data_IF_031758226332
#
_entry.id   IF_031758226332
#
_cell.length_a   1.000
_cell.length_b   1.000
_cell.length_c   1.000
_cell.angle_alpha   90.00
_cell.angle_beta   90.00
_cell.angle_gamma   90.00
#
_symmetry.space_group_name_H-M   'P 1'
#
loop_
_entity.id
_entity.type
_entity.pdbx_description
1 polymer ?
#
# COMPACT_ATOMS: atom_id res chain seq x y z
N UNK A 1 30.93 1.31 7.81
CA UNK A 1 30.66 2.66 7.01
C UNK A 1 29.46 2.32 5.94
N UNK A 2 28.73 3.15 5.19
CA UNK A 2 27.72 3.30 4.28
C UNK A 2 28.09 4.63 2.79
N UNK A 3 28.07 4.46 1.83
CA UNK A 3 28.46 4.50 1.12
C UNK A 3 27.26 4.78 0.08
N UNK A 4 27.18 6.00 -0.32
CA UNK A 4 26.19 6.33 -1.81
C UNK A 4 26.22 5.72 -2.58
N UNK A 5 25.90 4.99 -3.47
CA UNK A 5 26.05 3.55 -4.09
C UNK A 5 24.83 3.77 -5.29
N UNK A 6 24.27 4.85 -5.22
CA UNK A 6 23.34 5.13 -6.50
C UNK A 6 23.60 4.76 -7.96
N UNK A 7 24.80 5.45 -8.02
CA UNK A 7 25.33 5.36 -9.57
C UNK A 7 26.14 4.27 -9.53
N UNK A 8 26.70 3.44 -8.83
CA UNK A 8 26.98 2.11 -8.78
C UNK A 8 26.13 1.58 -8.95
N UNK A 9 24.60 1.17 -8.58
CA UNK A 9 23.44 0.45 -8.43
C UNK A 9 22.99 0.33 -10.14
N UNK A 10 22.88 1.94 -10.72
CA UNK A 10 22.93 1.90 -11.96
C UNK A 10 23.42 1.65 -12.83
N UNK A 11 24.63 1.77 -12.54
CA UNK A 11 25.64 1.03 -13.12
C UNK A 11 25.93 -0.48 -13.63
N UNK A 12 25.58 -0.85 -12.24
CA UNK A 12 25.92 -2.43 -11.83
C UNK A 12 24.20 -3.16 -12.75
N UNK A 13 23.21 -2.44 -12.93
CA UNK A 13 21.84 -3.24 -13.21
C UNK A 13 22.05 -2.85 -14.60
N UNK A 14 22.89 -1.97 -15.64
CA UNK A 14 23.04 -1.76 -16.70
C UNK A 14 24.11 -2.54 -17.58
N UNK A 15 25.34 -2.91 -16.68
CA UNK A 15 26.08 -4.18 -16.80
C UNK A 15 25.54 -5.73 -16.77
N UNK A 16 24.65 -5.98 -15.78
CA UNK A 16 24.03 -6.95 -15.70
C UNK A 16 22.83 -7.38 -17.02
N UNK A 17 22.23 -6.00 -17.16
CA UNK A 17 21.16 -5.92 -18.52
C UNK A 17 21.96 -6.10 -19.99
N UNK A 18 22.93 -6.11 -20.06
CA UNK A 18 24.15 -6.16 -21.35
C UNK A 18 24.80 -7.56 -21.18
N UNK A 19 25.44 -7.82 -20.24
CA UNK A 19 25.77 -9.26 -19.82
C UNK A 19 24.57 -10.02 -20.83
N UNK A 20 23.34 -9.99 -20.21
CA UNK A 20 22.13 -10.93 -20.53
C UNK A 20 21.96 -10.86 -21.71
N UNK A 21 22.10 -9.97 -22.78
CA UNK A 21 22.08 -9.61 -23.93
C UNK A 21 23.39 -10.29 -24.50
N UNK A 22 24.06 -10.27 -24.33
CA UNK A 22 25.12 -10.74 -24.59
C UNK A 22 25.43 -12.89 -24.74
N UNK A 23 24.62 -13.30 -23.40
CA UNK A 23 24.24 -14.58 -23.24
C UNK A 23 22.98 -15.08 -24.45
N UNK A 24 21.87 -14.37 -24.93
CA UNK A 24 21.02 -14.19 -25.51
C UNK A 24 21.51 -14.11 -26.84
N UNK A 25 22.68 -13.09 -27.38
CA UNK A 25 23.23 -13.17 -28.82
C UNK A 25 24.44 -13.99 -28.88
N UNK A 26 25.10 -14.67 -27.87
CA UNK A 26 25.66 -15.80 -28.02
C UNK A 26 25.04 -17.70 -28.45
N UNK A 27 23.77 -17.57 -27.60
CA UNK A 27 22.45 -18.84 -27.74
C UNK A 27 22.16 -18.21 -29.26
N UNK A 28 21.88 -17.33 -30.11
CA UNK A 28 21.71 -17.30 -31.39
C UNK A 28 22.99 -17.03 -32.62
N UNK A 29 23.73 -16.42 -32.49
CA UNK A 29 25.46 -16.66 -33.10
C UNK A 29 25.91 -18.02 -33.50
N UNK A 30 25.29 -19.17 -32.74
CA UNK A 30 25.77 -20.36 -32.90
C UNK A 30 24.83 -21.07 -34.48
N UNK A 31 23.78 -20.07 -34.61
CA UNK A 31 22.72 -20.10 -36.02
C UNK A 31 22.80 -19.41 -37.22
N UNK A 32 23.41 -18.52 -36.99
CA UNK A 32 23.87 -17.19 -38.01
C UNK A 32 25.27 -16.01 -37.75
N UNK A 33 26.10 -16.61 -38.97
CA UNK A 33 27.19 -16.80 -38.75
C UNK A 33 27.80 -15.01 -39.57
N UNK A 34 27.72 -13.58 -39.30
CA UNK A 34 28.58 -12.86 -39.31
C UNK A 34 28.19 -11.83 -38.67
N UNK A 35 27.28 -10.83 -39.06
CA UNK A 35 26.30 -9.80 -38.20
C UNK A 35 26.28 -9.90 -36.64
N UNK A 36 26.12 -10.87 -36.28
CA UNK A 36 25.51 -11.25 -34.50
C UNK A 36 26.92 -11.06 -34.00
N UNK A 37 28.33 -11.39 -34.50
CA UNK A 37 29.21 -11.49 -33.95
C UNK A 37 29.85 -10.30 -33.94
N UNK A 38 29.67 -8.94 -34.64
CA UNK A 38 30.41 -7.72 -34.71
C UNK A 38 29.33 -7.00 -33.65
N UNK A 39 28.26 -7.37 -33.65
CA UNK A 39 26.83 -6.91 -32.66
C UNK A 39 27.40 -7.15 -30.48
N UNK A 40 28.03 -8.58 -30.56
CA UNK A 40 28.48 -9.09 -29.87
C UNK A 40 29.85 -8.76 -29.43
N UNK A 41 30.51 -8.30 -29.81
CA UNK A 41 32.02 -7.30 -29.71
C UNK A 41 31.58 -6.12 -29.29
N UNK A 42 30.65 -5.77 -29.75
CA UNK A 42 30.28 -4.06 -29.16
C UNK A 42 30.16 -4.13 -28.10
N UNK A 43 29.20 -5.21 -27.97
CA UNK A 43 28.46 -5.29 -25.84
C UNK A 43 29.43 -5.34 -25.10
N UNK A 44 30.45 -6.56 -25.35
CA UNK A 44 31.65 -7.11 -24.80
C UNK A 44 32.78 -5.71 -24.25
N UNK A 45 32.87 -4.52 -25.29
CA UNK A 45 33.39 -3.82 -24.97
C UNK A 45 32.92 -2.61 -24.16
N UNK A 46 31.56 -2.64 -24.24
CA UNK A 46 30.65 -1.95 -23.39
C UNK A 46 30.59 -2.19 -22.50
N UNK A 47 30.89 -3.49 -22.23
CA UNK A 47 30.66 -4.15 -20.60
C UNK A 47 32.18 -4.14 -19.87
N UNK A 48 33.10 -4.18 -20.73
CA UNK A 48 34.32 -3.52 -20.25
C UNK A 48 34.22 -2.72 -19.91
N UNK A 49 34.00 -1.72 -20.56
CA UNK A 49 34.06 -0.17 -20.19
C UNK A 49 33.00 -0.08 -18.80
N UNK A 50 32.13 -0.78 -18.77
CA UNK A 50 31.28 -0.55 -17.55
C UNK A 50 32.09 -0.80 -16.17
N UNK A 51 32.68 -2.05 -16.51
CA UNK A 51 33.54 -2.93 -15.57
C UNK A 51 34.86 -1.93 -14.96
N UNK A 52 35.14 -1.48 -16.13
CA UNK A 52 36.29 -0.34 -15.47
C UNK A 52 35.66 0.84 -14.77
N UNK A 53 34.64 1.59 -15.46
CA UNK A 53 34.33 2.82 -14.36
C UNK A 53 33.92 1.98 -12.89
N UNK A 54 33.13 0.87 -13.06
CA UNK A 54 32.83 0.30 -11.41
C UNK A 54 34.15 -0.08 -10.37
N UNK A 55 34.85 -0.32 -11.11
CA UNK A 55 36.38 -0.75 -10.60
C UNK A 55 37.57 0.86 -10.17
N UNK A 56 36.79 1.58 -11.09
CA UNK A 56 37.39 3.22 -10.71
C UNK A 56 36.48 3.81 -9.60
N UNK A 57 35.24 3.36 -8.95
CA UNK A 57 34.14 4.01 -8.58
C UNK A 57 34.73 3.15 -7.10
N UNK A 58 35.00 2.18 -6.80
CA UNK A 58 35.57 1.32 -6.08
C UNK A 58 37.17 1.69 -5.36
N UNK A 59 37.37 2.86 -6.20
CA UNK A 59 39.07 3.13 -5.35
C UNK A 59 38.27 3.82 -4.01
N UNK A 60 39.72 3.51 -2.99
CA UNK A 60 38.94 3.84 -1.76
C UNK A 60 39.17 5.64 -1.88
N UNK A 61 39.77 5.82 -2.73
CA UNK A 61 40.06 7.63 -2.57
C UNK A 61 38.65 8.32 -2.94
N UNK A 62 37.81 7.74 -3.67
CA UNK A 62 36.18 7.96 -4.70
C UNK A 62 35.33 7.80 -3.59
N UNK A 63 35.34 6.55 -3.04
CA UNK A 63 34.91 5.88 -1.96
C UNK A 63 34.57 7.06 -0.54
N UNK A 64 35.79 7.29 0.23
CA UNK A 64 36.19 8.18 1.30
C UNK A 64 34.85 9.59 0.72
N UNK A 65 34.99 9.77 -0.51
CA UNK A 65 33.79 10.92 -1.11
C UNK A 65 32.65 10.95 -0.65
N UNK A 66 32.06 9.72 -1.05
CA UNK A 66 30.82 9.29 -1.08
C UNK A 66 30.29 8.59 0.30
N UNK A 67 31.33 9.01 1.66
CA UNK A 67 30.88 8.47 2.89
C UNK A 67 29.18 9.04 3.42
N UNK A 68 28.46 7.96 3.76
CA UNK A 68 27.07 9.00 4.96
C UNK A 68 27.75 8.80 5.98
N UNK A 69 26.93 9.86 6.70
CA UNK A 69 26.86 9.76 8.11
C UNK A 69 26.23 8.81 8.56
N UNK A 70 25.99 7.35 8.48
CA UNK A 70 25.27 6.24 8.81
C UNK A 70 26.33 5.41 8.76
N UNK A 71 26.31 4.44 9.80
CA UNK A 71 27.07 3.12 9.86
C UNK A 71 26.07 2.28 10.72
N UNK A 72 26.44 0.92 10.45
CA UNK A 72 26.43 -0.24 11.27
C UNK A 72 27.69 -0.91 12.09
N UNK A 73 26.83 -0.62 13.33
CA UNK A 73 27.63 -1.35 14.64
C UNK A 73 27.06 -2.22 15.01
N UNK A 74 27.92 -3.69 15.18
CA UNK A 74 28.16 -4.91 15.49
C UNK A 74 28.44 -5.22 16.75
N UNK A 75 27.61 -5.68 17.85
CA UNK A 75 28.41 -6.34 19.03
C UNK A 75 28.49 -7.55 19.13
N UNK A 76 29.74 -7.95 20.25
CA UNK A 76 29.79 -8.76 20.76
C UNK A 76 28.52 -10.08 21.37
N UNK A 77 27.56 -9.41 21.78
CA UNK A 77 26.12 -9.78 22.39
C UNK A 77 25.26 -8.78 22.39
N UNK A 78 24.16 -9.52 22.84
CA UNK A 78 23.11 -9.25 21.95
C UNK A 78 22.07 -8.36 23.15
N UNK A 79 22.40 -8.25 24.32
CA UNK A 79 21.85 -7.32 25.15
C UNK A 79 23.11 -6.00 25.46
N UNK A 80 24.63 -6.11 24.83
CA UNK A 80 24.70 -4.92 24.47
C UNK A 80 24.45 -4.07 23.13
N UNK A 81 24.03 -4.61 22.49
CA UNK A 81 23.32 -3.92 21.17
C UNK A 81 21.76 -3.63 21.39
N UNK A 82 21.44 -4.07 22.18
CA UNK A 82 19.34 -3.66 22.65
C UNK A 82 20.15 -2.29 23.82
N UNK A 83 20.44 -2.45 25.03
CA UNK A 83 21.41 -1.31 25.11
C UNK A 83 21.42 -0.28 24.81
N UNK A 84 22.55 -0.41 23.41
CA UNK A 84 23.27 0.88 22.96
C UNK A 84 22.25 0.85 21.66
N UNK A 85 21.08 0.23 21.35
CA UNK A 85 20.24 0.82 20.33
C UNK A 85 19.30 2.00 21.23
N UNK A 86 18.65 1.74 22.68
CA UNK A 86 17.32 2.17 23.63
C UNK A 86 18.07 3.39 23.87
N UNK A 87 19.56 3.34 24.33
CA UNK A 87 20.35 4.75 25.26
C UNK A 87 20.82 5.60 23.94
N UNK A 88 20.65 6.51 24.84
CA UNK A 88 20.75 7.81 24.04
C UNK A 88 21.97 8.14 24.30
N UNK A 89 23.09 8.37 22.95
CA UNK A 89 24.02 8.88 23.31
C UNK A 89 24.95 10.14 23.14
N UNK A 90 24.45 10.51 22.73
CA UNK A 90 24.80 12.56 22.66
C UNK A 90 23.82 13.52 23.45
N UNK A 91 24.79 14.40 23.96
CA UNK A 91 23.62 15.45 24.74
C UNK A 91 22.55 15.97 23.80
N UNK A 92 23.00 16.30 22.39
CA UNK A 92 21.94 16.51 21.56
C UNK A 92 21.10 15.29 20.99
N UNK A 93 20.34 15.14 20.69
CA UNK A 93 19.13 14.29 20.82
C UNK A 93 19.48 13.73 18.83
N UNK A 94 19.49 14.89 18.26
CA UNK A 94 19.63 14.56 16.44
C UNK A 94 20.76 14.09 16.04
N UNK A 95 22.04 14.11 17.31
CA UNK A 95 23.33 14.03 16.75
C UNK A 95 23.52 12.00 17.33
N UNK A 96 24.13 11.29 16.68
CA UNK A 96 24.25 9.94 17.30
C UNK A 96 22.94 8.92 17.44
N UNK A 97 21.84 9.51 16.89
CA UNK A 97 20.69 8.26 16.64
C UNK A 97 21.02 7.00 16.41
N UNK A 98 20.19 6.15 17.45
CA UNK A 98 20.66 4.88 17.48
C UNK A 98 19.50 4.14 17.23
N UNK A 99 19.24 3.35 15.77
CA UNK A 99 18.27 2.35 16.05
C UNK A 99 18.73 1.22 15.57
N UNK A 100 17.39 -0.19 16.43
CA UNK A 100 17.55 -1.47 16.06
C UNK A 100 17.91 -1.44 14.66
N UNK A 101 18.75 -2.01 13.78
CA UNK A 101 19.44 -2.58 12.45
C UNK A 101 18.27 -3.38 11.75
N UNK A 102 17.64 -2.65 10.85
CA UNK A 102 16.96 -4.05 10.02
C UNK A 102 17.87 -5.12 9.33
N UNK A 103 17.04 -6.22 9.18
CA UNK A 103 17.51 -7.23 8.07
C UNK A 103 17.87 -6.88 7.01
N UNK A 104 19.09 -7.12 6.25
CA UNK A 104 19.66 -6.57 5.18
C UNK A 104 18.78 -6.60 3.84
N UNK A 105 17.98 -7.40 4.20
CA UNK A 105 17.06 -7.25 2.88
C UNK A 105 15.76 -6.47 2.78
N UNK A 106 15.62 -6.35 3.87
CA UNK A 106 14.56 -4.97 4.88
C UNK A 106 14.73 -3.76 4.72
N UNK A 107 16.65 -3.42 4.35
CA UNK A 107 17.21 -1.86 4.36
C UNK A 107 16.66 -1.77 2.92
N UNK A 108 16.22 -0.35 3.05
CA UNK A 108 15.88 0.49 1.97
C UNK A 108 17.13 1.40 2.10
N UNK A 109 18.24 0.89 0.95
CA UNK A 109 19.69 1.59 0.72
C UNK A 109 19.41 3.02 0.40
N UNK A 110 18.42 3.34 -0.75
CA UNK A 110 18.42 4.48 -1.05
C UNK A 110 18.26 5.97 0.04
N UNK A 111 17.36 5.34 0.93
CA UNK A 111 17.11 6.23 1.74
C UNK A 111 17.78 6.27 3.23
N UNK A 112 18.84 6.00 3.20
CA UNK A 112 19.29 6.09 3.95
C UNK A 112 20.83 7.34 3.64
N UNK A 113 20.66 7.63 2.18
CA UNK A 113 21.80 9.08 2.13
C UNK A 113 20.55 10.16 2.56
N UNK A 114 19.31 10.15 2.82
CA UNK A 114 18.63 10.98 3.14
C UNK A 114 18.95 11.86 4.47
N UNK A 115 19.33 13.54 4.53
CA UNK A 115 19.88 13.63 5.62
C UNK A 115 18.71 13.86 6.66
N UNK A 116 19.04 13.82 8.03
CA UNK A 116 18.32 13.67 9.22
C UNK A 116 17.01 14.46 9.34
N UNK A 117 17.77 15.81 9.71
CA UNK A 117 16.80 17.17 9.25
C UNK A 117 16.25 17.39 8.19
N UNK A 118 15.66 16.79 7.09
CA UNK A 118 15.00 16.85 6.59
C UNK A 118 13.63 16.10 6.59
N UNK A 119 14.17 14.71 7.54
CA UNK A 119 13.25 13.30 7.52
C UNK A 119 11.88 14.09 8.15
N UNK A 120 11.69 15.25 9.05
CA UNK A 120 10.44 15.24 9.76
C UNK A 120 9.41 16.55 9.16
N UNK A 121 10.38 17.12 7.97
CA UNK A 121 9.99 17.65 6.87
C UNK A 121 8.90 17.36 6.03
N UNK A 122 9.48 15.87 5.60
CA UNK A 122 9.15 15.00 4.60
C UNK A 122 8.19 14.25 5.37
N UNK A 123 8.00 14.15 6.53
CA UNK A 123 6.88 13.50 7.49
C UNK A 123 5.49 14.10 7.42
N UNK A 124 5.84 15.22 7.88
CA UNK A 124 4.88 16.08 8.05
C UNK A 124 3.84 16.46 6.80
N UNK A 125 4.55 16.53 5.81
CA UNK A 125 4.76 16.89 4.54
C UNK A 125 3.64 15.50 3.91
N UNK A 126 3.68 14.56 4.08
CA UNK A 126 3.26 13.33 4.14
C UNK A 126 1.77 13.17 4.43
N UNK A 127 1.82 13.71 6.24
CA UNK A 127 1.12 13.26 6.72
C UNK A 127 -0.19 14.50 6.06
N UNK A 128 0.13 15.78 5.97
CA UNK A 128 -0.54 16.17 5.71
C UNK A 128 -1.60 16.40 4.35
N UNK A 129 -0.26 15.42 3.48
CA UNK A 129 -1.09 15.09 2.26
C UNK A 129 -2.14 14.00 2.41
N UNK A 130 -1.52 13.09 3.18
CA UNK A 130 -2.52 11.82 3.80
C UNK A 130 -4.01 12.59 4.16
N UNK A 131 -3.76 13.66 4.95
CA UNK A 131 -4.93 14.44 5.50
C UNK A 131 -6.04 14.62 4.82
N UNK A 132 -5.75 15.48 3.66
CA UNK A 132 -5.85 16.39 2.18
C UNK A 132 -6.56 15.07 1.68
N UNK A 133 -6.05 14.39 1.34
CA UNK A 133 -6.42 13.21 0.34
C UNK A 133 -7.73 12.56 1.29
N UNK A 134 -7.73 12.10 2.60
CA UNK A 134 -8.51 11.77 3.14
C UNK A 134 -10.24 12.64 3.33
N UNK A 135 -10.14 13.86 3.11
CA UNK A 135 -10.95 14.69 3.12
C UNK A 135 -11.87 14.98 2.22
N UNK A 136 -10.63 15.01 0.80
CA UNK A 136 -10.78 14.73 -0.70
C UNK A 136 -11.87 13.55 -0.91
N UNK A 137 -11.36 12.56 -0.51
CA UNK A 137 -12.17 11.40 -0.49
C UNK A 137 -13.52 11.37 -0.01
N UNK A 138 -13.93 12.11 0.98
CA UNK A 138 -15.31 12.22 1.26
C UNK A 138 -16.16 12.50 0.52
N UNK A 139 -15.88 13.49 -0.12
CA UNK A 139 -16.69 13.81 -1.33
C UNK A 139 -17.39 12.71 -2.36
N UNK A 140 -16.43 12.15 -2.86
CA UNK A 140 -17.31 11.05 -3.91
C UNK A 140 -17.97 9.50 -3.30
N UNK A 141 -17.54 9.72 -1.58
CA UNK A 141 -18.60 8.78 -1.26
C UNK A 141 -19.66 9.39 -0.88
N UNK A 142 -19.59 10.47 -0.17
CA UNK A 142 -21.03 11.13 0.35
C UNK A 142 -22.10 11.53 -1.03
N UNK A 143 -20.85 11.42 -2.11
CA UNK A 143 -22.03 11.66 -3.78
C UNK A 143 -22.99 10.42 -3.73
N UNK A 144 -22.05 9.38 -3.58
CA UNK A 144 -22.32 7.43 -3.87
C UNK A 144 -23.50 7.97 -2.80
N UNK A 145 -23.00 7.64 -1.55
CA UNK A 145 -24.44 7.56 -0.59
C UNK A 145 -25.74 8.45 -0.62
N UNK A 146 -25.51 9.71 -1.28
CA UNK A 146 -26.20 10.86 -1.77
C UNK A 146 -26.80 10.01 -2.96
N UNK A 147 -26.56 9.25 -4.02
CA UNK A 147 -27.45 8.99 -4.79
C UNK A 147 -28.05 7.51 -4.62
N UNK A 148 -27.31 6.68 -4.02
CA UNK A 148 -28.34 5.72 -3.82
C UNK A 148 -29.57 5.87 -2.71
N UNK A 149 -29.54 6.94 -2.12
CA UNK A 149 -30.40 7.52 -1.25
C UNK A 149 -31.50 8.51 -2.58
N UNK A 150 -31.21 8.92 -2.97
CA UNK A 150 -31.81 9.87 -4.32
C UNK A 150 -32.54 9.31 -5.38
N UNK A 151 -32.23 7.72 -5.35
CA UNK A 151 -32.88 6.99 -6.34
C UNK A 151 -34.54 6.40 -5.10
N UNK A 152 -34.53 6.83 -4.17
CA UNK A 152 -35.71 7.05 -3.07
C UNK A 152 -36.40 8.19 -3.53
N UNK A 153 -35.83 8.92 -3.70
CA UNK A 153 -35.82 10.56 -3.72
C UNK A 153 -35.97 11.19 -5.94
N UNK A 154 -36.70 10.36 -6.22
CA UNK A 154 -37.02 10.06 -7.62
C UNK A 154 -37.91 11.05 -8.26
N UNK A 155 -38.61 11.38 -6.72
CA UNK A 155 -40.16 12.11 -6.85
C UNK A 155 -39.78 13.58 -6.69
N UNK A 156 -38.70 14.19 -7.13
CA UNK A 156 -38.34 15.61 -6.56
C UNK A 156 -37.42 15.96 -7.94
N UNK A 157 -36.70 15.68 -8.93
CA UNK A 157 -35.42 16.32 -9.32
C UNK A 157 -35.75 16.07 -10.99
N UNK A 158 -36.31 17.10 -11.56
CA UNK A 158 -36.95 16.90 -12.92
C UNK A 158 -35.46 16.96 -14.21
N UNK A 159 -34.44 17.15 -13.83
CA UNK A 159 -33.13 16.68 -15.09
C UNK A 159 -32.77 15.54 -15.31
N UNK A 160 -33.09 14.73 -14.68
CA UNK A 160 -33.13 13.22 -14.32
C UNK A 160 -34.20 12.42 -15.81
N UNK A 161 -34.83 13.30 -16.12
CA UNK A 161 -35.46 13.04 -17.45
C UNK A 161 -34.93 12.83 -18.88
N UNK A 162 -33.17 13.61 -18.82
CA UNK A 162 -33.07 13.76 -20.02
C UNK A 162 -32.28 12.65 -20.44
N UNK A 163 -31.99 11.50 -19.39
CA UNK A 163 -31.92 10.25 -19.62
C UNK A 163 -32.43 9.22 -20.08
N UNK A 164 -33.87 9.48 -20.00
CA UNK A 164 -34.55 8.29 -20.31
C UNK A 164 -35.01 7.90 -21.42
N UNK A 165 -34.62 8.36 -22.66
CA UNK A 165 -34.58 8.33 -24.15
C UNK A 165 -34.15 6.35 -24.21
N UNK A 166 -33.51 5.51 -23.35
CA UNK A 166 -33.28 4.59 -23.63
C UNK A 166 -33.63 3.28 -22.31
N UNK A 167 -34.72 2.28 -22.79
CA UNK A 167 -35.12 1.96 -21.97
C UNK A 167 -34.35 0.69 -21.37
N UNK A 168 -33.21 0.40 -20.12
CA UNK A 168 -32.51 -0.30 -20.26
C UNK A 168 -30.65 0.10 -19.71
N UNK A 169 -30.54 1.19 -20.32
CA UNK A 169 -29.25 2.13 -20.31
C UNK A 169 -28.90 2.89 -18.65
N UNK A 170 -30.60 3.79 -18.71
CA UNK A 170 -30.74 4.66 -17.43
C UNK A 170 -30.74 3.80 -16.35
N UNK A 171 -30.98 2.48 -16.05
CA UNK A 171 -30.63 1.74 -14.82
C UNK A 171 -29.33 1.49 -14.28
N UNK A 172 -28.33 1.07 -15.74
CA UNK A 172 -27.50 0.68 -15.33
C UNK A 172 -26.12 1.67 -14.73
N UNK A 173 -26.98 3.11 -15.81
CA UNK A 173 -25.97 4.40 -15.66
C UNK A 173 -26.22 5.10 -14.29
N UNK A 174 -27.14 5.03 -13.65
CA UNK A 174 -27.53 5.68 -12.22
C UNK A 174 -27.37 4.83 -11.03
N UNK A 175 -27.39 3.52 -11.62
CA UNK A 175 -27.26 2.59 -9.67
C UNK A 175 -25.87 1.87 -10.05
N UNK A 176 -25.37 1.18 -11.26
CA UNK A 176 -24.03 0.49 -11.52
C UNK A 176 -22.49 1.46 -11.26
N UNK A 177 -23.00 2.46 -12.33
CA UNK A 177 -21.83 3.53 -12.42
C UNK A 177 -21.47 3.90 -11.66
N UNK A 178 -22.01 4.78 -10.28
CA UNK A 178 -21.52 5.22 -9.53
C UNK A 178 -20.83 4.10 -8.45
N UNK A 179 -21.61 3.20 -8.10
CA UNK A 179 -21.29 2.15 -7.37
C UNK A 179 -19.70 1.69 -7.69
N UNK A 180 -19.59 1.56 -9.07
CA UNK A 180 -18.15 1.07 -9.77
C UNK A 180 -17.08 2.07 -9.79
N UNK A 181 -17.23 3.44 -10.36
CA UNK A 181 -16.70 4.20 -9.83
C UNK A 181 -16.07 5.02 -8.18
N UNK A 182 -16.73 4.38 -7.56
CA UNK A 182 -16.59 4.04 -5.69
C UNK A 182 -15.62 2.97 -5.54
N UNK A 183 -16.20 1.62 -6.01
CA UNK A 183 -15.49 0.78 -5.74
C UNK A 183 -13.80 0.86 -6.47
N UNK A 184 -13.73 1.05 -7.81
CA UNK A 184 -12.77 1.31 -8.18
C UNK A 184 -11.20 2.71 -7.14
N UNK A 185 -12.09 3.62 -6.95
CA UNK A 185 -11.49 5.04 -6.16
C UNK A 185 -10.94 4.04 -4.76
N UNK A 186 -12.15 3.52 -3.99
CA UNK A 186 -11.84 2.80 -3.06
C UNK A 186 -10.32 1.59 -3.07
N UNK A 187 -10.13 1.26 -3.93
CA UNK A 187 -9.34 -0.18 -4.17
C UNK A 187 -8.13 0.63 -4.74
N UNK A 188 -8.15 1.85 -5.25
CA UNK A 188 -6.80 2.71 -5.37
C UNK A 188 -6.27 2.90 -4.42
N UNK A 189 -6.92 3.66 -2.96
CA UNK A 189 -6.67 4.16 -1.93
C UNK A 189 -5.14 3.55 -1.30
N UNK A 190 -5.31 2.22 -0.87
CA UNK A 190 -4.19 1.56 -0.56
C UNK A 190 -2.81 1.57 -0.93
N UNK A 191 -2.88 1.54 -2.26
CA UNK A 191 -1.61 1.86 -3.55
C UNK A 191 -1.28 3.06 -3.13
N UNK A 192 -2.34 4.10 -3.19
CA UNK A 192 -1.38 5.84 -2.65
C UNK A 192 -1.27 6.00 -1.33
N UNK A 193 -1.94 5.41 -0.31
CA UNK A 193 -1.18 5.62 0.53
C UNK A 193 0.54 4.58 1.20
N UNK A 194 0.55 3.93 0.13
CA UNK A 194 2.07 3.33 0.15
C UNK A 194 2.55 3.60 -0.91
N UNK A 195 2.43 4.36 -1.66
CA UNK A 195 2.95 5.81 -2.80
C UNK A 195 3.31 6.97 -1.99
N UNK A 196 2.54 7.21 -0.78
CA UNK A 196 3.28 8.09 0.00
C UNK A 196 3.89 8.21 0.85
N UNK A 197 3.81 6.74 1.37
CA UNK A 197 4.39 6.18 2.45
C UNK A 197 6.19 5.57 1.95
N UNK A 198 6.52 6.10 0.53
CA UNK A 198 7.58 6.04 -0.32
C UNK A 198 8.69 7.41 -0.12
N UNK A 199 7.83 8.42 0.18
CA UNK A 199 7.67 9.35 0.82
C UNK A 199 8.93 9.91 1.75
N UNK A 200 8.29 9.36 2.28
CA UNK A 200 8.99 9.61 4.01
C UNK A 200 10.36 9.27 4.00
N UNK A 201 10.76 8.00 3.39
CA UNK A 201 12.30 8.59 3.68
C UNK A 201 12.43 7.11 4.75
N UNK A 202 11.54 6.45 5.10
CA UNK A 202 12.11 5.14 6.17
C UNK A 202 13.26 4.30 5.70
N UNK A 203 13.90 3.75 6.33
CA UNK A 203 15.41 2.97 6.04
C UNK A 203 14.71 1.52 6.29
N UNK A 204 13.74 1.30 6.51
CA UNK A 204 13.24 -0.19 6.43
C UNK A 204 12.13 -0.02 5.84
N UNK A 205 11.53 -1.51 5.04
CA UNK A 205 10.72 -1.97 4.10
C UNK A 205 9.61 -1.83 4.99
N UNK A 206 9.99 -3.01 6.01
CA UNK A 206 8.70 -3.28 7.15
C UNK A 206 8.60 -2.22 7.95
N UNK A 207 9.30 -0.89 8.26
CA UNK A 207 8.32 -0.14 9.01
C UNK A 207 7.81 0.66 8.49
N UNK A 208 7.80 0.68 6.98
CA UNK A 208 7.48 1.83 5.85
C UNK A 208 6.40 1.08 5.24
N UNK A 209 5.74 -0.48 5.49
CA UNK A 209 4.62 -0.74 5.35
C UNK A 209 3.62 -0.55 6.39
N UNK A 210 4.50 -0.72 7.57
CA UNK A 210 3.43 -0.53 8.75
C UNK A 210 2.91 0.68 8.75
N UNK A 211 3.17 1.92 8.50
CA UNK A 211 3.30 3.19 8.65
C UNK A 211 2.09 3.38 7.61
N UNK A 212 2.09 2.52 5.70
CA UNK A 212 1.27 2.90 5.44
C UNK A 212 0.38 2.28 5.90
N UNK A 213 0.23 1.13 6.54
CA UNK A 213 -0.98 0.18 7.06
C UNK A 213 -1.97 1.09 7.97
N UNK A 214 -1.11 1.50 8.43
CA UNK A 214 -1.86 2.91 10.01
C UNK A 214 -2.33 3.79 9.10
N UNK A 215 -2.07 4.10 7.96
CA UNK A 215 -2.54 5.87 6.92
C UNK A 215 -3.70 5.19 6.36
N UNK A 216 -3.84 4.10 5.88
CA UNK A 216 -4.96 3.41 5.61
C UNK A 216 -5.96 3.20 6.68
N UNK A 217 -5.55 2.28 7.55
CA UNK A 217 -6.43 2.47 9.16
C UNK A 217 -6.96 3.42 9.16
N UNK A 218 -6.56 4.62 9.51
CA UNK A 218 -7.26 5.91 9.76
C UNK A 218 -8.22 6.43 8.70
N UNK A 219 -7.58 5.82 7.89
CA UNK A 219 -8.60 6.59 5.93
C UNK A 219 -9.50 6.24 5.75
N UNK A 220 -9.75 4.64 6.56
CA UNK A 220 -11.25 3.57 6.88
C UNK A 220 -11.80 4.00 7.95
N UNK A 221 -11.77 4.45 8.65
CA UNK A 221 -12.16 4.90 10.67
C UNK A 221 -12.97 6.15 9.78
N UNK A 222 -11.82 7.07 8.86
CA UNK A 222 -12.71 8.60 8.89
C UNK A 222 -13.85 8.30 8.09
N UNK A 223 -13.63 7.24 6.56
CA UNK A 223 -14.56 7.26 5.79
C UNK A 223 -14.98 6.47 5.45
N UNK A 224 -15.00 5.34 5.79
CA UNK A 224 -16.11 4.05 5.99
C UNK A 224 -16.90 3.98 7.16
N UNK A 225 -16.23 4.35 8.46
CA UNK A 225 -16.80 4.18 9.81
C UNK A 225 -18.01 5.08 10.41
N UNK A 226 -16.93 6.72 9.88
CA UNK A 226 -16.99 7.85 10.51
C UNK A 226 -18.01 8.68 9.63
N UNK A 227 -18.06 8.80 8.52
CA UNK A 227 -19.05 8.94 7.44
C UNK A 227 -20.20 8.32 7.00
N UNK A 228 -20.08 7.05 7.36
CA UNK A 228 -21.34 6.37 7.30
C UNK A 228 -22.21 6.35 8.31
N UNK A 229 -21.83 6.30 9.53
CA UNK A 229 -22.39 7.17 10.98
C UNK A 229 -23.06 8.67 11.10
N UNK A 230 -22.01 9.49 9.95
CA UNK A 230 -22.81 10.57 10.17
C UNK A 230 -23.95 11.03 8.94
N UNK A 231 -23.57 10.14 7.62
CA UNK A 231 -24.51 9.69 6.31
C UNK A 231 -25.34 9.44 7.19
N UNK A 232 -25.78 8.28 8.69
CA UNK A 232 -27.01 7.59 8.91
C UNK A 232 -28.54 8.81 9.69
N UNK A 233 -27.05 9.70 9.66
CA UNK A 233 -27.93 10.81 11.06
C UNK A 233 -27.87 12.25 10.25
N UNK A 234 -26.84 13.07 9.36
CA UNK A 234 -27.28 13.71 9.07
C UNK A 234 -26.78 14.63 7.67
N UNK A 235 -27.68 15.18 6.47
CA UNK A 235 -27.48 16.62 6.38
C UNK A 235 -28.27 17.67 7.65
N UNK A 236 -29.45 17.45 8.72
CA UNK A 236 -29.88 17.93 9.36
C UNK A 236 -28.74 18.90 10.21
N UNK A 237 -28.35 18.08 11.47
CA UNK A 237 -28.03 18.17 12.77
C UNK A 237 -26.56 18.49 12.42
N UNK A 238 -25.82 18.67 11.53
CA UNK A 238 -24.14 19.13 10.97
C UNK A 238 -24.63 20.68 11.27
N UNK A 239 -25.54 21.20 10.98
CA UNK A 239 -26.18 22.73 11.53
C UNK A 239 -25.98 22.69 12.81
N UNK A 240 -27.00 22.08 13.71
CA UNK A 240 -27.38 22.13 14.88
C UNK A 240 -25.89 21.51 15.77
N UNK A 241 -25.14 20.97 15.50
CA UNK A 241 -23.98 20.11 16.03
C UNK A 241 -23.17 21.22 16.69
N UNK A 242 -22.58 22.61 16.05
CA UNK A 242 -21.81 23.33 16.32
C UNK A 242 -22.66 24.05 17.48
N UNK A 243 -23.63 23.80 18.11
CA UNK A 243 -24.27 24.71 19.09
C UNK A 243 -24.91 24.01 20.31
N UNK A 244 -24.33 23.13 20.51
CA UNK A 244 -24.75 22.01 21.70
C UNK A 244 -23.95 20.97 22.19
N UNK A 245 -22.27 21.30 22.35
CA UNK A 245 -21.40 20.15 22.46
C UNK A 245 -21.82 18.94 23.19
N UNK A 246 -22.32 18.86 24.40
CA UNK A 246 -22.81 18.16 25.88
C UNK A 246 -23.38 17.23 25.21
N UNK A 247 -24.16 17.30 23.95
CA UNK A 247 -24.88 15.68 23.81
C UNK A 247 -24.66 14.98 22.36
N UNK A 248 -22.89 15.96 22.11
CA UNK A 248 -22.49 14.75 21.18
C UNK A 248 -22.58 13.60 21.40
N UNK A 249 -22.27 12.51 22.45
CA UNK A 249 -22.00 11.01 23.17
C UNK A 249 -23.35 10.63 22.84
N UNK A 250 -24.38 11.28 22.98
CA UNK A 250 -25.87 10.66 23.24
C UNK A 250 -26.26 10.57 21.74
N UNK A 251 -25.84 11.55 21.08
CA UNK A 251 -26.20 11.47 19.34
C UNK A 251 -25.57 10.54 18.35
N UNK A 252 -24.36 10.29 18.94
CA UNK A 252 -23.31 9.48 18.18
C UNK A 252 -23.58 8.36 19.05
N UNK A 253 -24.05 7.61 19.65
CA UNK A 253 -24.76 6.62 20.43
C UNK A 253 -26.36 5.86 19.41
N UNK A 254 -26.74 7.24 19.49
CA UNK A 254 -28.30 6.94 18.58
C UNK A 254 -27.36 6.69 16.89
N UNK A 255 -26.73 7.43 16.14
CA UNK A 255 -26.54 7.45 15.26
C UNK A 255 -25.76 5.98 14.89
N UNK A 256 -24.61 5.41 16.02
CA UNK A 256 -24.45 3.82 15.85
C UNK A 256 -25.45 3.17 15.58
N UNK A 257 -26.42 3.04 16.65
CA UNK A 257 -27.38 1.88 16.69
C UNK A 257 -28.59 1.96 15.44
N UNK A 258 -28.64 3.08 14.96
CA UNK A 258 -29.36 3.28 13.67
C UNK A 258 -28.80 2.24 12.38
N UNK A 259 -27.61 2.49 12.09
CA UNK A 259 -26.46 1.53 11.04
C UNK A 259 -25.89 0.62 11.51
N UNK A 260 -26.41 -0.05 12.47
CA UNK A 260 -26.15 -1.50 12.78
C UNK A 260 -26.48 -2.43 11.68
N UNK A 261 -27.20 -2.12 10.77
CA UNK A 261 -27.39 -3.00 9.45
C UNK A 261 -26.90 -2.63 8.35
N UNK A 262 -26.67 -1.59 8.41
CA UNK A 262 -25.25 -1.05 7.30
C UNK A 262 -24.15 -2.34 7.12
N UNK A 263 -23.44 -1.95 8.80
CA UNK A 263 -22.25 -2.77 9.14
C UNK A 263 -22.41 -3.90 9.20
N UNK A 264 -23.34 -4.43 9.51
CA UNK A 264 -23.59 -5.69 9.31
C UNK A 264 -23.45 -6.34 7.60
N UNK A 265 -24.33 -6.05 7.05
CA UNK A 265 -24.31 -6.41 5.52
C UNK A 265 -23.04 -5.60 5.19
N UNK A 266 -22.28 -4.81 5.60
CA UNK A 266 -20.88 -4.21 5.38
C UNK A 266 -19.70 -5.44 5.35
N UNK A 267 -20.08 -6.04 6.49
CA UNK A 267 -18.82 -6.92 7.34
C UNK A 267 -19.32 -8.03 6.42
N UNK A 268 -20.40 -8.66 6.09
CA UNK A 268 -21.19 -10.00 5.72
C UNK A 268 -20.42 -9.82 4.01
N UNK A 269 -20.53 -8.57 3.33
CA UNK A 269 -20.02 -8.66 1.75
C UNK A 269 -18.62 -8.48 1.84
N UNK A 270 -18.14 -7.47 2.48
CA UNK A 270 -16.68 -7.89 2.47
C UNK A 270 -16.11 -9.28 2.67
N UNK A 271 -16.48 -9.45 3.86
CA UNK A 271 -16.48 -10.87 3.83
C UNK A 271 -16.40 -12.19 2.61
N UNK A 272 -17.30 -12.46 2.45
CA UNK A 272 -17.66 -13.15 1.71
C UNK A 272 -17.13 -12.70 0.16
N UNK A 273 -17.16 -11.25 -0.26
CA UNK A 273 -16.54 -11.44 -1.08
C UNK A 273 -15.08 -11.04 -1.53
N UNK A 274 -14.73 -9.96 0.08
CA UNK A 274 -13.24 -10.10 -0.51
C UNK A 274 -12.49 -11.10 -0.25
N UNK A 275 -12.94 -12.64 0.61
CA UNK A 275 -12.24 -14.15 1.24
C UNK A 275 -12.40 -14.22 -0.47
N UNK A 276 -13.17 -14.18 -0.95
CA UNK A 276 -13.88 -15.13 -2.05
C UNK A 276 -12.52 -14.50 -3.51
N UNK A 277 -12.06 -13.31 -3.79
CA UNK A 277 -11.36 -12.63 -4.51
C UNK A 277 -9.66 -13.04 -4.14
N UNK A 278 -9.83 -12.95 -2.67
CA UNK A 278 -8.41 -13.09 -1.88
C UNK A 278 -7.94 -15.03 -2.50
N UNK A 279 -8.70 -15.76 -2.02
CA UNK A 279 -8.76 -16.91 -2.48
C UNK A 279 -8.12 -17.56 -3.89
N UNK A 280 -8.79 -16.72 -5.14
CA UNK A 280 -8.81 -16.27 -6.18
C UNK A 280 -7.24 -16.27 -7.03
N UNK A 281 -6.41 -15.43 -5.54
CA UNK A 281 -5.64 -14.33 -5.74
C UNK A 281 -5.82 -13.23 -6.66
N UNK A 282 -7.29 -12.86 -7.39
CA UNK A 282 -7.65 -11.92 -8.66
C UNK A 282 -6.39 -10.89 -9.09
N UNK A 283 -5.93 -10.37 -8.07
CA UNK A 283 -4.67 -9.35 -8.78
C UNK A 283 -3.12 -10.33 -8.94
N UNK A 284 -3.45 -11.39 -8.98
CA UNK A 284 -1.85 -12.13 -9.13
C UNK A 284 -1.94 -12.76 -10.21
N UNK A 285 -3.17 -13.58 -10.51
CA UNK A 285 -3.81 -13.75 -12.17
C UNK A 285 -3.82 -13.21 -13.03
N UNK A 286 -4.05 -11.72 -12.60
CA UNK A 286 -4.62 -10.70 -13.73
C UNK A 286 -3.43 -9.94 -14.20
N UNK A 287 -2.14 -10.07 -13.16
CA UNK A 287 -1.06 -9.67 -13.33
C UNK A 287 -0.26 -10.51 -14.37
N UNK A 288 0.00 -11.65 -13.95
CA UNK A 288 0.11 -12.86 -14.63
C UNK A 288 -0.38 -12.70 -15.98
N UNK A 289 -1.72 -12.80 -16.20
CA UNK A 289 -2.33 -13.01 -17.20
C UNK A 289 -1.85 -11.58 -18.08
N UNK A 290 -1.61 -10.67 -17.50
CA UNK A 290 -1.25 -9.14 -18.18
C UNK A 290 -0.11 -9.90 -19.41
N UNK A 291 1.45 -10.24 -17.95
CA UNK A 291 2.32 -10.24 -18.19
C UNK A 291 3.07 -11.26 -19.38
N UNK A 292 2.02 -12.21 -19.32
CA UNK A 292 2.14 -13.04 -20.43
C UNK A 292 1.86 -13.27 -21.87
N UNK A 293 0.41 -11.95 -21.74
CA UNK A 293 -0.30 -11.69 -23.26
C UNK A 293 1.01 -10.05 -23.32
N UNK A 294 1.49 -9.53 -22.74
CA UNK A 294 2.34 -8.08 -22.98
C UNK A 294 4.15 -8.62 -23.17
N UNK A 295 4.59 -9.30 -22.43
CA UNK A 295 5.97 -9.69 -21.84
C UNK A 295 6.19 -11.04 -23.08
N UNK A 296 5.82 -11.43 -23.32
CA UNK A 296 6.10 -12.85 -24.38
C UNK A 296 6.73 -13.95 -23.14
N UNK A 297 6.59 -14.99 -23.51
CA UNK A 297 6.98 -16.38 -22.81
C UNK A 297 8.67 -16.42 -22.34
N UNK A 298 8.74 -15.23 -21.63
CA UNK A 298 10.54 -15.25 -21.23
C UNK A 298 11.04 -15.17 -20.17
N UNK A 299 11.08 -16.73 -19.47
CA UNK A 299 12.11 -17.43 -18.53
C UNK A 299 12.80 -16.29 -17.87
N UNK A 300 11.68 -16.34 -16.69
CA UNK A 300 11.88 -15.90 -15.57
C UNK A 300 11.94 -16.85 -14.21
N UNK A 301 12.58 -17.94 -13.76
CA UNK A 301 11.54 -18.82 -12.59
C UNK A 301 12.11 -18.04 -11.39
N UNK A 302 12.33 -16.74 -11.30
CA UNK A 302 11.50 -16.67 -10.08
C UNK A 302 10.32 -16.86 -9.51
N UNK A 303 10.30 -18.17 -8.55
CA UNK A 303 9.09 -18.06 -7.87
C UNK A 303 8.78 -16.89 -7.13
N UNK A 304 7.86 -15.65 -7.51
CA UNK A 304 7.09 -14.52 -6.95
C UNK A 304 6.49 -14.79 -5.90
N UNK A 305 7.47 -15.13 -4.88
CA UNK A 305 6.62 -15.47 -3.27
C UNK A 305 6.33 -13.64 -2.96
N UNK A 306 5.23 -13.55 -3.57
CA UNK A 306 4.69 -12.45 -3.16
C UNK A 306 3.98 -11.66 -2.00
N UNK A 307 4.52 -11.26 -1.34
CA UNK A 307 4.63 -11.21 0.24
C UNK A 307 2.80 -10.50 -0.02
N UNK A 308 1.74 -11.38 1.12
CA UNK A 308 0.57 -11.03 1.32
C UNK A 308 0.61 -9.68 1.38
N UNK A 309 -0.62 -9.04 0.79
CA UNK A 309 -0.78 -7.58 0.74
C UNK A 309 -0.78 -6.93 2.34
N UNK A 310 -0.18 -6.76 2.68
CA UNK A 310 0.04 -6.50 3.94
C UNK A 310 -1.06 -5.26 4.73
N UNK A 311 -0.84 -3.92 3.86
CA UNK A 311 -1.52 -2.77 4.02
C UNK A 311 -2.68 -2.74 3.18
N UNK A 312 -3.14 -4.01 2.76
CA UNK A 312 -4.51 -3.94 2.43
C UNK A 312 -5.60 -4.70 3.36
N UNK A 313 -4.69 -5.91 3.79
CA UNK A 313 -5.35 -6.48 4.54
C UNK A 313 -5.62 -6.42 5.90
N UNK A 314 -4.64 -5.59 6.47
CA UNK A 314 -4.93 -5.87 8.18
C UNK A 314 -5.28 -4.16 8.51
N UNK A 315 -5.49 -3.12 7.41
CA UNK A 315 -6.53 -2.26 8.21
C UNK A 315 -7.69 -2.46 7.86
N UNK A 316 -8.06 -3.56 6.96
CA UNK A 316 -9.63 -3.90 6.66
C UNK A 316 -9.99 -4.98 8.07
N UNK A 317 -8.64 -5.60 8.73
CA UNK A 317 -9.54 -6.55 9.44
C UNK A 317 -9.74 -5.77 10.71
N UNK A 318 -8.80 -5.00 10.88
CA UNK A 318 -8.73 -3.78 12.45
C UNK A 318 -9.67 -2.74 12.31
N UNK A 319 -10.29 -2.59 11.12
CA UNK A 319 -11.76 -1.90 10.70
C UNK A 319 -13.16 -2.62 11.20
N UNK A 320 -12.81 -3.99 11.29
CA UNK A 320 -13.79 -5.16 11.03
C UNK A 320 -13.40 -5.51 13.22
N UNK A 321 -12.67 -5.34 13.34
CA UNK A 321 -12.38 -5.83 15.14
C UNK A 321 -13.03 -4.23 15.63
N UNK A 322 -12.35 -3.20 14.86
CA UNK A 322 -13.13 -1.68 15.94
C UNK A 322 -14.30 -1.89 15.32
N UNK A 323 -15.12 -2.24 14.62
CA UNK A 323 -16.62 -2.26 14.18
C UNK A 323 -17.04 -3.08 15.40
N UNK A 324 -16.85 -4.57 15.52
CA UNK A 324 -17.24 -5.51 16.86
C UNK A 324 -17.24 -5.24 17.40
N UNK A 325 -16.12 -4.62 18.19
CA UNK A 325 -15.56 -3.85 19.76
C UNK A 325 -16.68 -2.84 20.20
N UNK A 326 -17.11 -1.84 19.15
CA UNK A 326 -18.36 -1.00 18.89
C UNK A 326 -19.95 -1.28 19.31
N UNK A 327 -20.10 -2.61 18.71
CA UNK A 327 -21.20 -3.18 18.25
C UNK A 327 -21.53 -4.04 18.87
N UNK A 328 -20.33 -4.82 20.20
CA UNK A 328 -20.56 -6.23 20.88
C UNK A 328 -21.84 -5.53 22.22
N UNK A 329 -21.75 -4.07 22.44
CA UNK A 329 -22.93 -3.51 23.27
C UNK A 329 -23.90 -3.44 22.68
N UNK A 330 -24.04 -3.00 21.50
CA UNK A 330 -24.96 -2.26 20.81
C UNK A 330 -25.88 -2.95 20.11
N UNK A 331 -25.49 -3.80 19.55
CA UNK A 331 -25.91 -4.64 18.56
C UNK A 331 -25.15 -6.48 18.45
N UNK A 332 -25.23 -7.15 19.70
CA UNK A 332 -24.68 -8.46 19.67
C UNK A 332 -24.99 -9.34 18.71
N UNK A 333 -26.22 -9.40 17.71
CA UNK A 333 -26.37 -10.22 16.99
C UNK A 333 -25.70 -9.85 15.55
N UNK A 334 -24.45 -9.11 15.89
CA UNK A 334 -23.65 -8.63 14.81
C UNK A 334 -22.14 -9.79 14.91
N UNK A 335 -21.69 -10.39 16.22
CA UNK A 335 -20.83 -11.13 16.81
C UNK A 335 -20.67 -12.05 16.20
N UNK A 336 -21.76 -12.83 16.16
CA UNK A 336 -21.85 -14.39 15.59
C UNK A 336 -21.51 -14.06 13.92
N UNK A 337 -21.62 -13.46 13.27
CA UNK A 337 -21.64 -12.86 12.08
C UNK A 337 -19.83 -12.52 12.16
N UNK A 338 -19.29 -11.94 12.86
CA UNK A 338 -17.81 -11.37 13.18
C UNK A 338 -16.78 -13.01 13.56
N UNK A 339 -17.77 -13.74 14.52
CA UNK A 339 -16.91 -15.16 14.46
C UNK A 339 -16.58 -15.68 13.03
N UNK A 340 -17.72 -15.78 12.31
CA UNK A 340 -17.87 -16.59 11.16
C UNK A 340 -17.08 -15.83 10.23
N UNK A 341 -16.69 -14.52 9.98
CA UNK A 341 -15.53 -13.59 9.19
C UNK A 341 -14.27 -14.05 9.97
N UNK A 342 -14.02 -13.97 10.96
CA UNK A 342 -12.31 -14.32 11.18
C UNK A 342 -12.21 -15.61 11.03
N UNK A 343 -12.75 -16.74 11.13
CA UNK A 343 -12.78 -18.14 10.91
C UNK A 343 -12.98 -18.45 9.35
N UNK A 344 -13.28 -17.81 8.54
CA UNK A 344 -13.33 -18.00 7.16
C UNK A 344 -11.65 -17.20 6.91
N UNK A 345 -11.87 -16.50 7.56
CA UNK A 345 -10.54 -15.34 7.13
C UNK A 345 -8.99 -16.14 7.70
N UNK A 346 -9.28 -16.94 8.94
CA UNK A 346 -7.81 -17.76 9.21
C UNK A 346 -7.86 -19.32 8.46
N UNK A 347 -8.70 -19.59 8.02
CA UNK A 347 -8.82 -20.64 6.77
C UNK A 347 -8.20 -20.31 5.68
N UNK A 348 -8.89 -19.02 5.38
CA UNK A 348 -7.95 -18.42 3.49
C UNK A 348 -6.58 -18.51 3.96
N UNK A 349 -5.90 -17.58 4.78
CA UNK A 349 -4.97 -16.99 5.04
C UNK A 349 -3.67 -18.15 5.29
N UNK A 350 -4.39 -18.88 6.37
CA UNK A 350 -3.18 -20.20 6.33
C UNK A 350 -2.98 -21.05 5.31
N UNK A 351 -4.05 -21.42 4.56
CA UNK A 351 -3.71 -22.01 3.31
C UNK A 351 -3.04 -21.14 2.16
N UNK A 352 -2.98 -19.90 2.20
CA UNK A 352 -1.83 -18.97 1.53
C UNK A 352 -0.79 -19.30 2.01
N UNK A 353 -0.20 -19.03 3.35
CA UNK A 353 0.44 -19.53 3.97
C UNK A 353 1.06 -20.40 3.73
N UNK A 354 0.85 -21.75 3.81
CA UNK A 354 1.16 -23.27 3.13
C UNK A 354 1.34 -23.17 1.88
N UNK A 355 0.77 -22.91 1.33
CA UNK A 355 0.58 -23.11 -0.51
C UNK A 355 2.05 -21.81 -0.63
N UNK A 356 2.25 -20.61 0.27
CA UNK A 356 3.20 -19.83 -0.64
C UNK A 356 4.87 -20.25 0.44
N UNK A 357 4.53 -20.72 1.45
CA UNK A 357 6.07 -21.59 2.04
C UNK A 357 6.30 -22.95 1.49
N UNK A 358 5.60 -23.58 0.08
CA UNK A 358 5.92 -24.98 -0.06
C UNK A 358 6.35 -24.90 -1.59
N UNK A 359 6.94 -23.68 -1.75
CA UNK A 359 7.19 -22.88 -3.16
C UNK A 359 8.77 -22.74 -3.34
#
# INVERSE_FOLDING_TARGET
MVYDGKDIEHLLNQATSIARKIEELGCRSVIQKHKDVEELRLHEEKLQGLCHKIRHIQCESVLKRKELPVAFVSFKSRCGAAISSQSQQHENPLLWTTEVAPEPRDVVWNNLAIPYHYLPLYRIGVFLAASVFTIFFAIPVTAVQGIVRFEKLKKWFPPAMAIQFIPGVSSIVTGYLPSAILSLFIYIVPFAMLALGMLQGYVSRSKREIKACNMVFYFLVGNVFFLSLLSGSLIDQIGQSFTHPKDFPSRLASAVSSQADFFMTYILTDGLSGFSLEIVQFGLLTWDFIRVHTFGRGRNKNPYLFSLPYYRVIPSVSLSILIGMVYVVIAPLLLPFLIVYFLLGYVVYINQYHSCCSL
#
